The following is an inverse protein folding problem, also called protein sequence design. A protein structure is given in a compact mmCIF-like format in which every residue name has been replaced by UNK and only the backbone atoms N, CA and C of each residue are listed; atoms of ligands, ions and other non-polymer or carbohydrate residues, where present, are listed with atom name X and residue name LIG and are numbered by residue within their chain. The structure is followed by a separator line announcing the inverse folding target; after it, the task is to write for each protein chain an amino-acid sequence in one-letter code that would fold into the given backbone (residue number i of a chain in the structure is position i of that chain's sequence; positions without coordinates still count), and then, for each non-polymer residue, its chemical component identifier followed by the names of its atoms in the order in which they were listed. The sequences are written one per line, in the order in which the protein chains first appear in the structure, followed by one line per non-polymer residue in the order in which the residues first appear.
data_IF_747369705689
#
_entry.id   IF_747369705689
#
_cell.length_a   1.000
_cell.length_b   1.000
_cell.length_c   1.000
_cell.angle_alpha   90.00
_cell.angle_beta   90.00
_cell.angle_gamma   90.00
#
_symmetry.space_group_name_H-M   'P 1'
#
loop_
_entity.id
_entity.type
_entity.pdbx_description
1 polymer ?
#
# COMPACT_ATOMS: atom_id res chain seq x y z
N UNK A 1 0.24 15.97 -12.97
CA UNK A 1 -0.14 14.64 -11.87
C UNK A 1 -0.35 13.69 -12.37
N UNK A 2 0.49 12.83 -12.59
CA UNK A 2 0.68 11.02 -13.19
C UNK A 2 1.01 10.32 -12.10
N UNK A 3 -0.32 9.49 -11.51
CA UNK A 3 -0.12 8.58 -10.80
C UNK A 3 -1.28 7.62 -11.36
N UNK A 4 -0.79 6.41 -12.21
CA UNK A 4 0.01 5.57 -11.35
C UNK A 4 1.21 4.37 -12.02
N UNK A 5 2.22 4.13 -11.27
CA UNK A 5 3.52 3.66 -11.84
C UNK A 5 2.74 1.74 -11.70
N UNK A 6 1.63 1.94 -10.68
CA UNK A 6 1.10 0.31 -11.05
C UNK A 6 -0.28 0.32 -11.07
N UNK A 7 -0.98 -0.71 -11.81
CA UNK A 7 -1.86 -0.53 -12.42
C UNK A 7 -2.92 -1.23 -11.44
N UNK A 8 -4.06 -0.93 -11.33
CA UNK A 8 -5.17 -0.89 -10.41
C UNK A 8 -5.08 -2.90 -10.43
N UNK A 9 -5.61 -3.62 -9.45
CA UNK A 9 -6.02 -5.10 -9.24
C UNK A 9 -4.30 -5.13 -9.06
N UNK A 10 -3.43 -4.81 -9.26
CA UNK A 10 -1.87 -5.29 -8.58
C UNK A 10 -1.63 -6.19 -7.46
N UNK A 11 -1.12 -7.36 -7.61
CA UNK A 11 -1.18 -7.77 -5.78
C UNK A 11 0.23 -7.24 -5.56
N UNK A 12 -0.16 -6.56 -4.21
CA UNK A 12 1.39 -6.05 -3.39
C UNK A 12 1.33 -6.68 -2.09
N UNK A 13 2.18 -7.39 -1.49
CA UNK A 13 2.52 -7.92 -0.45
C UNK A 13 2.51 -6.38 1.12
N UNK A 14 1.70 -6.38 1.94
CA UNK A 14 1.88 -6.11 3.29
C UNK A 14 3.37 -6.18 4.05
N UNK A 15 4.44 -5.49 4.38
CA UNK A 15 5.74 -5.54 4.86
C UNK A 15 5.49 -5.00 6.52
N UNK A 16 4.84 -3.70 6.59
CA UNK A 16 4.75 -3.54 7.82
C UNK A 16 3.40 -3.15 8.35
N UNK A 17 2.72 -2.79 9.36
CA UNK A 17 2.06 -1.81 9.90
C UNK A 17 2.47 -0.96 10.79
N UNK A 18 1.56 0.02 11.28
CA UNK A 18 1.51 1.05 12.77
C UNK A 18 1.06 0.52 13.69
N UNK A 19 2.12 -0.27 14.72
CA UNK A 19 1.30 -0.92 15.79
C UNK A 19 0.07 0.05 16.61
N UNK A 20 0.68 1.20 16.62
CA UNK A 20 0.08 1.97 17.46
C UNK A 20 -0.36 3.31 16.50
N UNK A 21 -1.62 4.43 16.99
CA UNK A 21 -2.36 5.28 16.31
C UNK A 21 -2.82 5.27 15.38
N UNK A 22 -4.18 6.61 15.52
CA UNK A 22 -5.00 6.35 14.72
C UNK A 22 -4.65 7.83 13.64
N UNK A 23 -5.31 7.61 12.40
CA UNK A 23 -5.68 6.28 12.01
C UNK A 23 -4.25 5.48 11.57
N UNK A 24 -4.76 3.95 11.07
CA UNK A 24 -3.11 3.07 10.93
C UNK A 24 -3.10 3.33 9.56
N UNK A 25 -1.57 3.06 9.36
CA UNK A 25 -0.55 3.12 8.29
C UNK A 25 -0.13 1.56 8.06
N UNK A 26 -0.76 1.10 6.44
CA UNK A 26 -0.03 -0.03 5.81
C UNK A 26 0.98 0.26 4.87
N UNK A 27 2.35 -0.43 5.09
CA UNK A 27 3.05 -0.33 4.17
C UNK A 27 3.57 -1.32 3.43
N UNK A 28 3.02 -1.49 2.07
CA UNK A 28 3.22 -2.25 1.43
C UNK A 28 4.04 -2.49 -0.11
N UNK A 29 4.41 -3.65 -0.64
CA UNK A 29 5.52 -3.81 -1.75
C UNK A 29 4.93 -4.17 -3.00
N UNK A 30 5.04 -3.62 -4.14
CA UNK A 30 4.68 -4.36 -4.97
C UNK A 30 6.20 -4.22 -6.44
N UNK A 31 5.80 -5.76 -7.11
CA UNK A 31 6.80 -5.74 -7.87
C UNK A 31 6.22 -5.79 -9.15
N UNK A 32 6.71 -4.33 -9.67
CA UNK A 32 5.84 -4.01 -11.39
C UNK A 32 7.19 -4.64 -12.07
N UNK A 33 6.85 -4.94 -13.05
CA UNK A 33 7.84 -5.30 -14.29
C UNK A 33 9.15 -4.05 -14.68
N UNK A 34 8.47 -2.98 -13.17
CA UNK A 34 10.32 -2.17 -13.66
C UNK A 34 11.08 -2.42 -12.42
N UNK A 35 10.77 -3.18 -11.42
CA UNK A 35 10.84 -3.53 -10.11
C UNK A 35 10.27 -3.37 -9.14
N UNK A 36 11.07 -3.75 -7.77
CA UNK A 36 9.95 -3.66 -6.35
C UNK A 36 10.17 -2.33 -6.25
N UNK A 37 8.91 -1.92 -6.22
CA UNK A 37 8.07 -0.32 -5.16
C UNK A 37 7.73 -1.08 -4.15
N UNK A 38 8.02 0.49 -3.19
CA UNK A 38 7.63 0.50 -2.19
C UNK A 38 6.51 1.79 -1.90
N UNK A 39 5.46 1.68 -0.60
CA UNK A 39 4.34 2.57 -0.68
C UNK A 39 4.08 2.51 0.71
N UNK A 40 3.03 3.34 0.84
CA UNK A 40 2.37 3.39 2.31
C UNK A 40 1.08 3.88 2.30
N UNK A 41 -0.04 3.69 2.61
CA UNK A 41 -1.61 3.69 2.45
C UNK A 41 -1.95 4.21 4.21
N UNK A 42 -2.39 5.39 4.47
CA UNK A 42 -3.33 4.93 5.39
C UNK A 42 -4.70 4.80 5.87
N UNK A 43 -5.31 3.65 6.75
CA UNK A 43 -6.36 2.86 6.23
C UNK A 43 -7.22 3.30 7.71
N UNK A 44 -8.14 3.25 7.26
CA UNK A 44 -9.56 3.40 8.15
C UNK A 44 -10.19 2.14 8.34
N UNK A 45 -11.35 2.32 9.36
CA UNK A 45 -11.89 1.05 9.42
C UNK A 45 -12.66 0.39 8.36
N UNK A 46 -13.00 1.31 7.41
CA UNK A 46 -14.34 1.02 6.51
C UNK A 46 -13.45 0.52 5.51
N UNK A 47 -12.22 0.72 5.37
CA UNK A 47 -11.58 0.30 4.32
C UNK A 47 -10.89 -1.44 4.13
N UNK A 48 -11.56 -1.79 4.87
CA UNK A 48 -11.39 -3.41 4.78
C UNK A 48 -12.43 -3.70 4.71
N UNK A 49 -13.06 -4.30 3.26
CA UNK A 49 -14.25 -5.14 2.92
C UNK A 49 -14.22 -6.57 3.29
#
# INVERSE_FOLDING_TARGET
MDVPVVPEGTTGTVVATTALGRPKTVFFKVNDGWGLKRFQVTVRRGDVA
#
